data_IF_233511274643
#
_entry.id   IF_233511274643
#
_cell.length_a   1.000
_cell.length_b   1.000
_cell.length_c   1.000
_cell.angle_alpha   90.00
_cell.angle_beta   90.00
_cell.angle_gamma   90.00
#
_symmetry.space_group_name_H-M   'P 1'
#
loop_
_entity.id
_entity.type
_entity.pdbx_description
1 polymer ?
#
# COMPACT_ATOMS: atom_id res chain seq x y z
N UNK A 1 3.96 25.25 29.28
CA UNK A 1 4.21 24.31 28.03
C UNK A 1 4.58 22.98 29.34
N UNK A 2 3.64 22.02 28.48
CA UNK A 2 4.15 20.90 29.46
C UNK A 2 5.38 20.46 28.97
N UNK A 3 6.06 19.84 29.75
CA UNK A 3 7.28 19.26 29.42
C UNK A 3 7.56 17.62 29.34
N UNK A 4 6.33 16.97 29.53
CA UNK A 4 6.20 15.43 29.05
C UNK A 4 5.70 15.32 27.74
N UNK A 5 6.50 14.22 27.21
CA UNK A 5 5.75 13.26 25.71
C UNK A 5 4.78 12.90 25.47
N UNK A 6 4.30 13.01 24.43
CA UNK A 6 3.65 12.02 23.65
C UNK A 6 4.04 10.89 22.94
N UNK A 7 4.40 9.79 22.98
CA UNK A 7 4.41 8.43 22.13
C UNK A 7 3.30 7.92 21.29
N UNK A 8 3.30 8.18 20.27
CA UNK A 8 2.56 7.28 19.31
C UNK A 8 3.20 6.26 18.53
N UNK A 9 2.68 5.35 18.63
CA UNK A 9 3.05 3.87 18.04
C UNK A 9 2.03 3.49 16.70
N UNK A 10 2.20 3.38 15.45
CA UNK A 10 1.22 2.14 14.86
C UNK A 10 2.15 1.11 14.19
N UNK A 11 0.97 -0.17 14.21
CA UNK A 11 1.50 -1.27 13.63
C UNK A 11 0.55 -1.83 12.37
N UNK A 12 1.01 -2.39 11.52
CA UNK A 12 0.05 -2.87 10.46
C UNK A 12 0.00 -4.40 10.67
N UNK A 13 -0.95 -5.33 10.26
CA UNK A 13 -1.03 -6.34 10.96
C UNK A 13 -0.26 -7.86 9.79
N UNK A 14 -0.23 -6.68 8.17
CA UNK A 14 0.69 -7.40 7.34
C UNK A 14 1.57 -6.90 6.88
N UNK A 15 2.68 -6.94 5.87
CA UNK A 15 3.55 -6.30 4.91
C UNK A 15 2.96 -5.99 3.67
N UNK A 16 2.20 -7.30 2.98
CA UNK A 16 1.61 -6.96 1.72
C UNK A 16 0.19 -7.22 1.91
N UNK A 17 -0.73 -6.82 1.27
CA UNK A 17 -1.90 -6.58 0.70
C UNK A 17 -2.69 -6.50 -0.33
N UNK A 18 -3.82 -7.02 -0.73
CA UNK A 18 -4.29 -7.20 -1.86
C UNK A 18 -5.45 -5.97 -2.36
N UNK A 19 -6.03 -5.91 -3.70
CA UNK A 19 -6.88 -5.17 -3.75
C UNK A 19 -8.43 -5.86 -3.37
N UNK A 20 -8.75 -4.68 -2.79
CA UNK A 20 -10.04 -4.93 -2.27
C UNK A 20 -9.82 -5.56 -0.23
N UNK A 21 -8.79 -6.02 0.07
CA UNK A 21 -8.40 -6.06 1.53
C UNK A 21 -8.68 -5.78 2.26
N UNK A 22 -9.38 -6.04 3.78
CA UNK A 22 -9.25 -4.45 4.65
C UNK A 22 -7.88 -4.49 5.56
N UNK A 23 -7.54 -3.48 5.53
CA UNK A 23 -5.81 -3.10 6.18
C UNK A 23 -6.00 -2.85 7.64
N UNK A 24 -5.69 -3.71 8.71
CA UNK A 24 -5.84 -3.36 10.01
C UNK A 24 -4.54 -2.86 10.34
N UNK A 25 -4.85 -1.40 11.08
CA UNK A 25 -3.60 -0.47 11.59
C UNK A 25 -3.89 -0.37 12.86
N UNK A 26 -3.07 -0.92 13.91
CA UNK A 26 -2.63 -0.87 15.33
C UNK A 26 -2.36 0.34 16.10
N UNK A 27 -3.37 1.14 16.42
CA UNK A 27 -3.11 2.28 16.91
C UNK A 27 -2.70 2.69 18.29
N UNK A 28 -1.61 2.63 19.19
CA UNK A 28 -0.87 2.55 20.41
C UNK A 28 -0.40 4.05 20.80
N UNK A 29 -1.18 5.10 21.81
CA UNK A 29 -0.80 6.38 21.90
C UNK A 29 -0.58 5.69 23.63
N UNK A 30 0.67 6.32 23.97
CA UNK A 30 0.98 6.83 25.23
C UNK A 30 1.18 8.30 25.45
N UNK A 31 0.08 9.13 25.90
CA UNK A 31 -0.32 10.72 26.27
C UNK A 31 0.30 10.61 27.62
N UNK A 32 1.76 11.10 28.12
CA UNK A 32 2.16 11.46 29.24
C UNK A 32 2.06 13.11 29.52
N UNK A 33 1.72 13.83 28.55
CA UNK A 33 1.74 15.01 28.20
C UNK A 33 -0.03 15.57 29.24
N UNK A 34 0.29 16.92 29.66
CA UNK A 34 -1.06 17.26 30.40
C UNK A 34 -1.80 18.00 29.26
N UNK A 35 -1.71 17.71 27.85
CA UNK A 35 -2.33 18.11 27.44
C UNK A 35 -3.37 17.07 26.21
N UNK A 36 -4.76 16.83 26.14
CA UNK A 36 -5.46 16.03 25.38
C UNK A 36 -5.07 15.65 23.64
N UNK A 37 -5.36 14.54 23.39
CA UNK A 37 -5.87 14.93 21.93
C UNK A 37 -6.82 14.78 21.32
N UNK A 38 -7.49 15.38 20.82
CA UNK A 38 -8.30 15.69 20.51
C UNK A 38 -9.14 15.04 19.24
N UNK A 39 -8.70 14.47 18.63
CA UNK A 39 -8.82 13.48 17.45
C UNK A 39 -7.65 12.72 16.90
N UNK A 40 -7.70 11.66 16.94
CA UNK A 40 -7.03 10.36 15.77
C UNK A 40 -7.52 10.00 14.19
N UNK A 41 -6.86 10.33 13.13
CA UNK A 41 -7.55 10.35 11.99
C UNK A 41 -6.21 9.23 11.00
N UNK A 42 -6.55 8.39 10.94
CA UNK A 42 -5.94 7.04 10.14
C UNK A 42 -5.98 7.27 8.75
N UNK A 43 -5.37 7.28 7.95
CA UNK A 43 -5.71 6.88 6.16
C UNK A 43 -4.47 7.29 5.13
N UNK A 44 -5.06 6.68 4.14
CA UNK A 44 -4.02 5.64 3.40
C UNK A 44 -4.48 6.37 2.45
N UNK A 45 -3.17 6.85 1.09
CA UNK A 45 -2.38 7.89 0.47
C UNK A 45 -1.96 7.33 -0.38
N UNK A 46 -1.98 7.22 -1.56
CA UNK A 46 -1.45 6.78 -2.90
C UNK A 46 -0.02 8.34 -3.14
N UNK A 47 1.17 7.28 -3.09
CA UNK A 47 1.98 8.48 -3.67
C UNK A 47 2.77 7.98 -5.15
N UNK A 48 2.11 9.08 -6.26
CA UNK A 48 2.92 8.74 -7.53
C UNK A 48 3.70 9.40 -8.47
N UNK A 49 5.09 8.64 -8.66
CA UNK A 49 6.07 9.54 -8.92
C UNK A 49 6.28 9.78 -10.14
N UNK A 50 5.94 10.58 -11.39
CA UNK A 50 6.63 10.65 -12.52
C UNK A 50 7.73 11.20 -12.87
N UNK A 51 9.17 10.30 -13.69
CA UNK A 51 9.72 10.37 -13.69
C UNK A 51 10.51 10.27 -15.30
N UNK A 52 9.99 10.36 -16.28
CA UNK A 52 10.54 9.98 -17.44
C UNK A 52 11.28 11.23 -18.40
N UNK A 53 9.70 12.46 -18.32
CA UNK A 53 9.93 13.35 -18.97
C UNK A 53 9.41 15.03 -18.41
N UNK A 54 8.60 15.34 -16.87
CA UNK A 54 8.58 16.13 -15.88
C UNK A 54 8.73 15.28 -14.98
N UNK A 55 9.00 15.55 -14.13
CA UNK A 55 9.37 15.36 -12.60
C UNK A 55 7.81 16.04 -12.04
N UNK A 56 7.19 14.97 -11.57
CA UNK A 56 6.00 15.20 -10.95
C UNK A 56 5.29 14.46 -10.00
N UNK A 57 4.99 14.40 -8.44
CA UNK A 57 4.72 14.27 -7.51
C UNK A 57 3.12 14.65 -7.33
N UNK A 58 2.53 12.81 -7.12
CA UNK A 58 1.31 13.03 -7.15
C UNK A 58 0.89 12.62 -6.02
N UNK A 59 0.13 13.31 -4.66
CA UNK A 59 -0.35 12.67 -3.12
C UNK A 59 -1.99 12.98 -3.20
N UNK A 60 -2.38 11.25 -3.44
CA UNK A 60 -4.10 11.19 -3.26
C UNK A 60 -4.47 10.15 -2.06
N UNK A 61 -5.49 10.91 -1.32
CA UNK A 61 -5.48 10.14 -0.26
C UNK A 61 -6.51 9.28 -0.67
N UNK A 62 -6.82 7.55 -0.57
CA UNK A 62 -7.25 6.84 -1.10
C UNK A 62 -8.56 5.82 0.22
N UNK A 63 -8.20 6.27 1.50
CA UNK A 63 -8.76 5.77 2.05
C UNK A 63 -8.90 6.63 3.62
N UNK A 64 -9.82 7.36 4.29
CA UNK A 64 -9.26 7.85 5.56
C UNK A 64 -10.49 7.43 6.72
N UNK A 65 -10.22 6.89 7.77
CA UNK A 65 -11.27 6.79 9.15
C UNK A 65 -10.59 7.83 10.22
N UNK A 66 -11.54 8.72 10.54
CA UNK A 66 -11.49 9.79 11.54
C UNK A 66 -12.15 9.65 12.50
N UNK A 67 -12.27 8.96 13.33
CA UNK A 67 -13.41 8.91 14.63
C UNK A 67 -13.05 9.96 15.59
N UNK A 68 -14.34 10.47 16.82
CA UNK A 68 -13.70 11.75 17.75
C UNK A 68 -13.28 10.61 18.72
N UNK A 69 -12.21 9.81 18.67
CA UNK A 69 -11.44 9.11 19.77
C UNK A 69 -10.42 10.29 20.28
N UNK A 70 -10.74 10.64 21.77
CA UNK A 70 -10.42 11.61 22.53
C UNK A 70 -9.28 10.95 23.70
N UNK A 71 -8.02 11.31 23.54
CA UNK A 71 -6.99 10.55 24.70
C UNK A 71 -7.36 11.41 25.23
N UNK A 72 -7.12 11.40 26.64
CA UNK A 72 -7.41 12.59 27.93
C UNK A 72 -5.68 12.93 28.41
N UNK A 73 -4.96 13.55 29.14
CA UNK A 73 -3.81 13.76 29.60
C UNK A 73 -3.55 12.42 30.22
N UNK A 74 -2.29 12.13 30.42
CA UNK A 74 -1.72 11.02 31.08
C UNK A 74 -2.41 9.89 31.28
N UNK A 75 -2.55 9.14 29.93
CA UNK A 75 -3.41 8.31 30.01
C UNK A 75 -3.01 7.34 28.60
N UNK A 76 -3.22 5.98 28.33
CA UNK A 76 -2.95 5.36 27.28
C UNK A 76 -4.59 5.38 26.55
N UNK A 77 -3.78 5.00 24.77
CA UNK A 77 -4.95 4.45 24.52
C UNK A 77 -5.17 3.45 23.12
N UNK A 78 -5.43 2.38 22.50
CA UNK A 78 -5.15 1.43 22.24
C UNK A 78 -6.32 1.06 21.51
N UNK A 79 -6.63 1.41 20.00
CA UNK A 79 -7.51 0.66 19.06
C UNK A 79 -7.18 0.70 17.17
N UNK A 80 -7.45 -0.70 17.34
CA UNK A 80 -7.70 -1.20 16.11
C UNK A 80 -8.29 -0.41 14.45
N UNK A 81 -7.74 0.22 13.76
CA UNK A 81 -8.72 1.01 12.75
C UNK A 81 -8.93 0.29 11.43
N UNK A 82 -10.01 -0.11 11.05
CA UNK A 82 -9.78 -0.78 9.32
C UNK A 82 -10.31 0.17 8.17
N UNK A 83 -9.34 -0.30 7.32
CA UNK A 83 -9.44 0.94 6.14
C UNK A 83 -9.16 -0.24 4.96
N UNK A 84 -10.42 0.16 3.86
CA UNK A 84 -10.14 -0.63 2.89
C UNK A 84 -10.11 0.43 1.60
N UNK A 85 -9.29 0.34 1.30
CA UNK A 85 -8.55 1.32 -0.35
C UNK A 85 -9.68 1.08 -1.54
N UNK A 86 -10.51 1.18 -2.00
CA UNK A 86 -11.30 1.12 -2.87
C UNK A 86 -11.24 2.03 -4.72
N UNK A 87 -11.12 1.72 -5.07
CA UNK A 87 -11.31 2.55 -6.30
C UNK A 87 -12.54 3.20 -6.57
N UNK A 88 -13.77 2.24 -6.34
CA UNK A 88 -14.78 2.62 -6.44
C UNK A 88 -15.03 4.15 -5.15
N UNK A 89 -14.70 3.87 -4.41
CA UNK A 89 -14.85 5.26 -3.36
C UNK A 89 -14.04 6.18 -3.79
N UNK A 90 -13.59 6.50 -4.81
CA UNK A 90 -12.03 7.23 -5.30
C UNK A 90 -12.46 7.76 -6.86
N UNK A 91 -13.59 7.24 -7.63
CA UNK A 91 -13.50 7.76 -8.87
C UNK A 91 -13.26 8.72 -9.31
N UNK A 92 -13.69 9.72 -8.63
CA UNK A 92 -14.02 10.96 -8.84
C UNK A 92 -12.38 12.00 -8.65
N UNK A 93 -12.18 11.39 -8.10
CA UNK A 93 -10.32 12.02 -7.28
C UNK A 93 -9.87 12.07 -8.64
N UNK A 94 -9.12 13.23 -9.37
CA UNK A 94 -7.97 13.36 -10.16
C UNK A 94 -6.71 13.14 -9.77
N UNK A 95 -5.55 12.60 -10.13
CA UNK A 95 -4.18 12.25 -10.32
C UNK A 95 -3.91 10.99 -9.23
N UNK A 96 -4.95 9.55 -9.41
CA UNK A 96 -4.76 8.91 -8.99
C UNK A 96 -3.91 7.66 -10.01
N UNK A 97 -2.95 7.24 -9.48
CA UNK A 97 -2.40 6.08 -10.48
C UNK A 97 -3.52 4.96 -10.28
N UNK A 98 -3.44 4.56 -11.44
CA UNK A 98 -4.48 3.35 -12.08
C UNK A 98 -3.69 2.07 -12.62
N UNK A 99 -3.75 1.22 -12.72
CA UNK A 99 -3.57 0.01 -13.10
C UNK A 99 -4.37 -0.10 -14.96
N UNK A 100 -5.03 0.78 -15.36
CA UNK A 100 -5.73 0.22 -16.31
C UNK A 100 -6.81 2.20 -16.77
N UNK A 101 -7.40 1.96 -17.47
CA UNK A 101 -8.41 3.21 -18.07
C UNK A 101 -9.64 3.27 -16.80
N UNK A 102 -9.94 4.36 -16.64
CA UNK A 102 -11.20 4.73 -15.29
C UNK A 102 -12.43 4.23 -16.16
N UNK A 103 -12.54 4.01 -17.36
CA UNK A 103 -13.75 3.68 -18.02
C UNK A 103 -13.73 1.87 -17.65
N UNK A 104 -12.95 1.09 -17.67
CA UNK A 104 -13.13 -0.06 -17.40
C UNK A 104 -13.49 -0.75 -16.19
N UNK A 105 -14.48 -1.80 -15.78
CA UNK A 105 -14.80 -2.52 -14.80
C UNK A 105 -13.79 -2.86 -13.97
N UNK A 106 -12.75 -3.16 -14.78
CA UNK A 106 -11.80 -4.07 -13.74
C UNK A 106 -10.31 -3.25 -13.58
N UNK A 107 -10.70 -2.34 -13.54
CA UNK A 107 -9.49 -1.32 -13.56
C UNK A 107 -9.36 -0.91 -11.60
N UNK A 108 -8.24 -1.22 -10.84
CA UNK A 108 -8.05 -1.15 -9.20
C UNK A 108 -7.31 0.03 -9.54
N UNK A 109 -6.61 0.62 -8.08
CA UNK A 109 -5.84 1.41 -7.77
C UNK A 109 -4.37 0.56 -8.44
N UNK A 110 -3.22 1.85 -8.93
CA UNK A 110 -2.04 1.52 -9.40
C UNK A 110 -1.39 0.62 -8.29
N UNK A 111 -0.80 -0.68 -8.38
CA UNK A 111 -0.19 -1.34 -7.15
C UNK A 111 1.00 -0.80 -7.04
N UNK A 112 2.04 -0.84 -5.76
CA UNK A 112 3.40 -0.98 -5.33
C UNK A 112 4.13 -1.11 -6.26
N UNK A 113 4.99 -0.17 -6.61
CA UNK A 113 6.23 -0.06 -7.78
C UNK A 113 6.99 -0.88 -7.14
N UNK A 114 7.76 -1.93 -7.22
CA UNK A 114 8.61 -2.41 -6.49
C UNK A 114 9.66 -2.14 -7.37
N UNK A 115 10.83 -1.51 -6.47
CA UNK A 115 12.15 -1.36 -6.42
C UNK A 115 13.12 -2.78 -7.14
N UNK A 116 13.58 -3.10 -7.98
CA UNK A 116 14.54 -4.19 -7.77
C UNK A 116 16.21 -3.55 -6.82
N UNK A 117 16.35 -3.52 -5.87
CA UNK A 117 17.23 -3.15 -5.30
C UNK A 117 18.51 -3.35 -5.82
N UNK A 118 19.01 -3.36 -6.78
CA UNK A 118 20.14 -2.77 -7.73
C UNK A 118 21.22 -2.05 -6.65
N UNK A 119 21.89 -3.15 -6.49
CA UNK A 119 23.06 -2.64 -5.23
C UNK A 119 23.78 -2.24 -6.06
N UNK A 120 24.34 -1.31 -6.55
CA UNK A 120 25.80 -0.60 -6.54
C UNK A 120 26.17 0.24 -5.45
N UNK A 121 26.53 0.10 -4.69
CA UNK A 121 27.26 0.37 -3.34
C UNK A 121 26.68 1.45 -2.69
N UNK A 122 26.09 1.14 -1.08
CA UNK A 122 25.57 2.03 -0.81
C UNK A 122 24.84 4.03 -0.66
N UNK A 123 23.66 4.07 -0.73
CA UNK A 123 22.84 5.10 -0.34
C UNK A 123 21.63 4.80 0.50
N UNK A 124 21.50 4.90 1.68
CA UNK A 124 20.56 4.54 2.66
C UNK A 124 19.51 5.35 1.86
N UNK A 125 17.81 5.03 1.62
CA UNK A 125 17.17 5.41 2.13
C UNK A 125 15.83 5.20 3.32
N UNK A 126 16.24 5.93 4.13
CA UNK A 126 14.69 5.48 5.14
C UNK A 126 13.22 6.02 4.34
N UNK A 127 12.26 5.21 4.73
CA UNK A 127 10.22 5.70 4.43
C UNK A 127 10.23 6.93 5.47
N UNK A 128 9.93 7.77 5.05
CA UNK A 128 9.13 8.89 6.45
C UNK A 128 8.00 8.81 6.04
N UNK A 129 7.20 8.91 7.31
CA UNK A 129 5.48 9.40 7.52
C UNK A 129 5.39 10.54 8.42
N UNK A 130 4.77 11.32 7.12
CA UNK A 130 3.99 12.26 7.59
C UNK A 130 2.99 12.70 8.23
N UNK A 131 2.82 13.04 9.39
CA UNK A 131 1.59 13.70 10.38
C UNK A 131 1.58 15.36 9.62
N UNK A 132 0.21 15.93 9.42
CA UNK A 132 0.09 17.64 9.57
C UNK A 132 -0.20 17.77 11.16
N UNK A 133 0.54 18.84 11.61
CA UNK A 133 -0.03 19.04 12.62
C UNK A 133 -0.70 20.90 12.58
N UNK A 134 -1.71 20.81 12.28
CA UNK A 134 -2.25 22.10 12.38
C UNK A 134 -2.29 23.04 13.57
N UNK A 135 -1.32 23.77 13.74
CA UNK A 135 -1.03 24.73 14.67
C UNK A 135 -0.25 26.20 14.57
N UNK A 136 -0.85 27.39 14.61
CA UNK A 136 0.27 28.76 13.97
C UNK A 136 1.40 28.93 15.01
N UNK A 137 2.16 28.43 15.20
CA UNK A 137 3.74 28.86 15.86
C UNK A 137 5.21 28.45 15.32
N UNK A 138 6.03 29.10 15.09
CA UNK A 138 7.64 28.84 15.12
C UNK A 138 7.93 27.79 16.49
N UNK A 139 7.89 26.76 15.94
CA UNK A 139 8.83 25.64 17.38
C UNK A 139 9.35 24.34 16.40
N UNK A 140 11.00 24.43 16.72
CA UNK A 140 11.79 23.83 16.45
C UNK A 140 11.39 22.12 16.01
N UNK A 141 11.11 21.51 15.10
CA UNK A 141 11.01 20.10 14.31
C UNK A 141 12.28 19.40 15.39
N UNK A 142 11.63 18.04 16.19
CA UNK A 142 12.32 17.47 16.29
C UNK A 142 11.66 16.11 15.28
N UNK A 143 12.65 15.73 14.24
CA UNK A 143 12.27 14.37 13.08
C UNK A 143 12.97 13.27 13.91
N UNK A 144 11.74 11.99 14.93
CA UNK A 144 12.74 10.99 14.94
C UNK A 144 12.99 10.34 13.97
N UNK A 145 13.89 9.75 13.12
CA UNK A 145 14.20 8.83 12.34
C UNK A 145 14.47 7.38 12.80
N UNK A 146 13.33 6.71 12.44
CA UNK A 146 13.60 5.06 12.99
C UNK A 146 14.41 3.99 12.30
N UNK A 147 15.40 3.97 12.71
CA UNK A 147 16.61 3.10 11.85
C UNK A 147 16.27 1.99 12.55
N UNK A 148 15.68 0.62 11.89
CA UNK A 148 15.83 -0.60 11.91
C UNK A 148 16.93 -1.10 12.68
N UNK A 149 17.43 -1.09 14.04
CA UNK A 149 18.71 -1.52 14.74
C UNK A 149 18.27 -2.99 13.83
N UNK A 150 19.66 -3.38 13.29
CA UNK A 150 20.22 -4.79 12.41
C UNK A 150 20.41 -5.84 13.22
N UNK A 151 19.13 -6.06 13.44
CA UNK A 151 19.48 -7.62 13.88
C UNK A 151 19.93 -9.00 12.72
N UNK A 152 20.82 -9.00 12.99
CA UNK A 152 21.93 -9.44 12.30
C UNK A 152 21.52 -11.22 12.18
N UNK A 153 20.71 -11.69 11.64
CA UNK A 153 20.43 -13.26 11.20
C UNK A 153 20.91 -13.21 9.74
N UNK A 154 22.85 -13.68 9.90
CA UNK A 154 22.93 -14.16 9.12
C UNK A 154 22.61 -15.44 8.19
N UNK A 155 21.68 -15.07 7.67
CA UNK A 155 20.61 -16.12 6.20
C UNK A 155 21.33 -15.73 5.23
N UNK A 156 22.37 -15.76 4.65
CA UNK A 156 23.25 -16.53 3.32
C UNK A 156 23.88 -17.44 3.44
N UNK A 157 24.39 -18.54 3.96
CA UNK A 157 25.52 -19.33 3.09
C UNK A 157 25.10 -19.48 1.40
N UNK A 158 26.04 -19.20 0.64
CA UNK A 158 25.93 -19.92 -0.62
C UNK A 158 26.46 -21.10 -0.75
N UNK A 159 25.79 -21.83 -0.63
CA UNK A 159 25.45 -23.64 -0.52
C UNK A 159 24.90 -24.16 -1.24
N UNK A 160 24.89 -24.41 -2.26
CA UNK A 160 23.86 -25.01 -3.32
C UNK A 160 24.54 -26.21 -2.72
N UNK A 161 23.86 -27.41 -1.94
CA UNK A 161 24.00 -28.95 -2.18
C UNK A 161 23.22 -29.41 -2.98
N UNK A 162 23.09 -29.63 -4.14
CA UNK A 162 22.80 -30.55 -5.01
C UNK A 162 22.94 -31.77 -4.55
N UNK A 163 21.37 -32.46 -3.96
CA UNK A 163 21.10 -33.90 -3.94
C UNK A 163 21.55 -34.52 -5.41
N UNK A 164 22.80 -34.96 -5.35
CA UNK A 164 22.70 -36.04 -6.69
C UNK A 164 21.89 -37.28 -6.58
N UNK A 165 20.83 -37.42 -7.03
CA UNK A 165 19.58 -38.60 -7.36
C UNK A 165 20.23 -38.17 -9.07
N UNK A 166 20.70 -39.45 -9.54
CA UNK A 166 20.84 -40.06 -11.00
C UNK A 166 19.76 -40.32 -11.33
N UNK A 167 18.65 -39.66 -11.92
CA UNK A 167 17.76 -40.57 -12.32
C UNK A 167 17.63 -39.10 -13.58
N UNK A 168 18.14 -39.75 -14.98
CA UNK A 168 17.95 -38.98 -15.88
C UNK A 168 16.57 -38.24 -16.38
N UNK A 169 15.84 -37.05 -15.44
CA UNK A 169 14.99 -35.89 -15.64
C UNK A 169 14.92 -36.49 -17.68
N UNK A 170 13.50 -37.08 -17.69
CA UNK A 170 13.04 -37.06 -19.18
C UNK A 170 12.67 -35.34 -19.55
N UNK A 171 13.08 -34.33 -20.35
CA UNK A 171 13.18 -33.21 -20.86
C UNK A 171 11.95 -33.28 -21.43
N UNK A 172 10.65 -34.20 -21.25
CA UNK A 172 8.97 -33.98 -21.83
C UNK A 172 8.04 -33.57 -20.42
N UNK A 173 8.57 -32.42 -19.76
CA UNK A 173 7.27 -32.19 -18.69
C UNK A 173 6.12 -31.72 -19.76
N UNK A 174 5.67 -32.20 -20.31
CA UNK A 174 4.40 -32.08 -21.42
C UNK A 174 3.48 -33.56 -21.58
N UNK A 175 3.27 -34.11 -19.94
CA UNK A 175 2.37 -35.35 -20.20
C UNK A 175 1.16 -34.85 -20.08
N UNK A 176 0.21 -35.02 -21.71
CA UNK A 176 -0.98 -35.10 -21.93
C UNK A 176 -1.33 -36.31 -21.01
N UNK A 177 -1.96 -35.99 -20.03
CA UNK A 177 -2.98 -37.13 -19.25
C UNK A 177 -3.88 -36.99 -20.32
N UNK A 178 -4.39 -37.91 -20.94
CA UNK A 178 -5.57 -38.34 -21.58
C UNK A 178 -6.77 -38.68 -20.77
N UNK A 179 -7.17 -37.15 -20.13
CA UNK A 179 -8.82 -37.60 -19.06
C UNK A 179 -9.39 -37.83 -20.54
N UNK A 180 -9.78 -38.59 -20.84
CA UNK A 180 -11.18 -38.89 -21.58
C UNK A 180 -12.53 -38.91 -21.08
N UNK A 181 -12.46 -37.36 -20.55
CA UNK A 181 -13.65 -37.20 -19.02
C UNK A 181 -13.95 -35.89 -18.99
N UNK A 182 -13.62 -35.00 -19.91
CA UNK A 182 -14.77 -33.11 -19.62
C UNK A 182 -14.57 -32.74 -20.93
N UNK A 183 -15.67 -32.54 -21.29
CA UNK A 183 -16.08 -31.93 -22.81
C UNK A 183 -16.00 -30.70 -21.81
N UNK A 184 -14.55 -30.01 -21.96
CA UNK A 184 -13.85 -28.66 -22.01
C UNK A 184 -14.46 -27.74 -22.78
N UNK A 185 -15.57 -27.45 -23.49
CA UNK A 185 -16.02 -26.41 -24.52
C UNK A 185 -15.49 -25.47 -24.10
N UNK A 186 -14.81 -24.82 -25.59
CA UNK A 186 -13.73 -23.50 -25.33
C UNK A 186 -14.92 -22.57 -25.35
N UNK A 187 -14.86 -21.97 -24.89
CA UNK A 187 -15.49 -20.27 -24.37
C UNK A 187 -15.13 -19.21 -25.11
N UNK A 188 -15.49 -18.65 -26.21
CA UNK A 188 -14.96 -17.77 -26.55
C UNK A 188 -15.95 -16.60 -26.21
N UNK A 189 -14.94 -15.96 -25.47
CA UNK A 189 -14.99 -14.24 -25.24
C UNK A 189 -14.38 -13.20 -25.81
N UNK A 190 -14.76 -11.62 -26.07
CA UNK A 190 -14.23 -10.86 -26.39
C UNK A 190 -12.90 -10.39 -25.78
N UNK A 191 -12.21 -10.02 -26.51
CA UNK A 191 -10.93 -9.62 -25.71
C UNK A 191 -11.17 -7.74 -25.15
N UNK A 192 -11.94 -7.23 -25.74
CA UNK A 192 -12.67 -6.16 -25.36
C UNK A 192 -12.90 -5.88 -24.31
N UNK A 193 -12.20 -5.65 -22.96
CA UNK A 193 -12.56 -4.96 -21.79
C UNK A 193 -13.81 -4.39 -21.21
N UNK A 194 -15.02 -4.80 -20.32
CA UNK A 194 -15.52 -4.24 -20.14
C UNK A 194 -16.23 -3.31 -19.87
N UNK A 195 -17.19 -2.06 -20.34
CA UNK A 195 -17.08 -1.17 -19.51
C UNK A 195 -17.89 -0.46 -18.38
N UNK A 196 -17.97 0.38 -17.61
CA UNK A 196 -18.37 0.70 -16.34
C UNK A 196 -19.69 1.05 -16.79
N UNK A 197 -21.20 0.75 -16.54
CA UNK A 197 -22.15 0.97 -16.93
C UNK A 197 -22.92 2.46 -16.24
N UNK A 198 -22.94 2.98 -16.99
CA UNK A 198 -23.30 4.38 -16.32
C UNK A 198 -22.62 6.03 -16.61
N UNK A 199 -21.35 5.24 -16.94
CA UNK A 199 -20.87 6.29 -17.32
C UNK A 199 -21.11 6.77 -19.32
N UNK A 200 -22.24 8.05 -19.51
CA UNK A 200 -22.64 8.51 -20.58
C UNK A 200 -20.85 8.97 -21.49
N UNK A 201 -20.97 8.15 -22.08
CA UNK A 201 -19.70 8.89 -23.38
C UNK A 201 -20.21 10.18 -23.69
N UNK A 202 -19.64 10.92 -23.56
CA UNK A 202 -19.45 12.23 -23.99
C UNK A 202 -18.71 12.06 -25.30
N UNK A 203 -18.68 11.31 -26.13
CA UNK A 203 -18.32 11.50 -27.27
C UNK A 203 -19.20 12.05 -28.91
N UNK A 204 -19.08 12.87 -29.11
CA UNK A 204 -19.58 13.53 -30.71
C UNK A 204 -20.66 14.63 -30.46
N UNK A 205 -19.54 15.89 -30.65
CA UNK A 205 -20.62 16.61 -32.23
C UNK A 205 -19.02 16.87 -32.73
N UNK A 206 -19.20 16.13 -34.01
CA UNK A 206 -18.99 16.84 -34.77
C UNK A 206 -18.73 17.62 -35.31
N UNK A 207 -17.41 18.60 -36.37
CA UNK A 207 -17.38 19.39 -37.19
C UNK A 207 -15.67 19.24 -37.53
#
# INVERSE_FOLDING_TARGET
MSDRSLHLEASLDKELYYHGEPISVNVHVTNNSSKSVKKVKVSVRQYADICLFSTAQYKCPVAQVGQEDQVAPSSTFCKVYTLTPLLSANREKRGLALDGKLKHEDTNLASSTIYPVYHPRASHLSPQLWFPASGRGPTKRSSASWCPTASRSSWWSPGVVAPKTDTPVDANLIEFEPNMGTDDDIVFEDFARLRLKGMKDDEEEVF
#
